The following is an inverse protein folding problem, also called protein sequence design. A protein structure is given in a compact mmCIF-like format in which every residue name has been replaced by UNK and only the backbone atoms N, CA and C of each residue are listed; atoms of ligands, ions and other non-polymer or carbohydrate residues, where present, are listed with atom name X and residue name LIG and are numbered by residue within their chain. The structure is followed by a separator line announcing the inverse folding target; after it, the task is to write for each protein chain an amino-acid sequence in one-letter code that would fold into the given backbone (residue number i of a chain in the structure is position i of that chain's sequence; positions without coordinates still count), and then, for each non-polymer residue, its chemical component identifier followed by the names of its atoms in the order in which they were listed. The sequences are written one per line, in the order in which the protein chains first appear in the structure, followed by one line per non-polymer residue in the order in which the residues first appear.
data_IF_211080263297
#
_entry.id   IF_211080263297
#
_cell.length_a   1.000
_cell.length_b   1.000
_cell.length_c   1.000
_cell.angle_alpha   90.00
_cell.angle_beta   90.00
_cell.angle_gamma   90.00
#
_symmetry.space_group_name_H-M   'P 1'
#
loop_
_entity.id
_entity.type
_entity.pdbx_description
1 polymer ?
#
# COMPACT_ATOMS: atom_id res chain seq x y z
N UNK A 1 12.29 -7.65 -7.68
CA UNK A 1 12.19 -8.79 -6.46
C UNK A 1 11.37 -9.89 -6.99
N UNK A 2 11.33 -11.04 -6.95
CA UNK A 2 10.66 -11.92 -7.55
C UNK A 2 9.55 -12.48 -7.00
N UNK A 3 8.74 -12.55 -7.61
CA UNK A 3 7.25 -13.01 -7.01
C UNK A 3 7.48 -14.37 -7.39
N UNK A 4 7.95 -15.42 -6.34
CA UNK A 4 7.62 -16.65 -6.57
C UNK A 4 6.57 -17.69 -6.11
N UNK A 5 5.63 -17.17 -5.41
CA UNK A 5 4.33 -17.89 -5.08
C UNK A 5 3.69 -17.37 -4.05
N UNK A 6 2.52 -17.55 -4.03
CA UNK A 6 1.38 -16.73 -3.60
C UNK A 6 1.47 -16.46 -2.40
N UNK A 7 2.28 -16.69 -1.08
CA UNK A 7 2.90 -16.11 -0.16
C UNK A 7 4.20 -15.91 -0.06
N UNK A 8 4.76 -15.93 -1.47
CA UNK A 8 6.57 -15.33 -1.55
C UNK A 8 6.82 -14.69 -2.73
N UNK A 9 6.93 -13.40 -1.80
CA UNK A 9 7.82 -12.12 -2.79
C UNK A 9 7.27 -11.08 -1.96
N UNK A 10 7.46 -9.45 -2.36
CA UNK A 10 7.21 -8.38 -2.28
C UNK A 10 8.24 -7.69 -1.12
N UNK A 11 8.38 -8.80 -0.08
CA UNK A 11 9.19 -7.88 1.06
C UNK A 11 10.03 -8.66 1.57
N UNK A 12 11.16 -8.52 2.22
CA UNK A 12 12.52 -9.61 2.21
C UNK A 12 12.48 -10.68 3.31
N UNK A 13 11.44 -9.93 4.44
CA UNK A 13 11.31 -10.78 5.79
C UNK A 13 9.63 -10.92 6.18
N UNK A 14 8.81 -9.93 5.69
CA UNK A 14 7.73 -10.24 5.92
C UNK A 14 6.98 -10.56 4.94
N UNK A 15 6.00 -11.93 5.76
CA UNK A 15 4.64 -12.83 4.74
C UNK A 15 4.14 -12.00 4.19
N UNK A 16 4.22 -11.98 2.71
CA UNK A 16 3.12 -10.98 1.62
C UNK A 16 2.10 -11.92 1.21
N UNK A 17 0.51 -11.62 1.07
CA UNK A 17 0.08 -12.84 0.21
C UNK A 17 -0.25 -11.78 -1.50
N UNK A 18 0.20 -12.29 -2.43
CA UNK A 18 -0.18 -12.02 -4.04
C UNK A 18 -1.62 -11.03 -4.16
N UNK A 19 -2.79 -11.70 -3.30
CA UNK A 19 -3.27 -11.45 -3.43
C UNK A 19 -4.47 -11.06 -2.26
N UNK A 20 -5.21 -9.52 -2.65
CA UNK A 20 -6.11 -8.84 -0.95
C UNK A 20 -6.80 -9.63 -1.09
N UNK A 21 -7.63 -10.26 -0.40
CA UNK A 21 -9.08 -10.94 -0.09
C UNK A 21 -9.63 -10.14 1.29
N UNK A 22 -10.75 -9.81 1.26
CA UNK A 22 -11.90 -9.22 2.34
C UNK A 22 -12.59 -10.76 2.36
N UNK A 23 -12.28 -11.52 3.62
CA UNK A 23 -13.21 -12.58 3.81
C UNK A 23 -13.82 -13.34 2.82
N UNK A 24 -13.38 -13.96 1.50
CA UNK A 24 -13.49 -14.85 0.89
C UNK A 24 -12.60 -16.19 0.67
N UNK A 25 -13.27 -16.76 1.48
CA UNK A 25 -12.25 -18.25 1.19
C UNK A 25 -12.30 -19.15 -0.26
N UNK A 26 -13.03 -18.64 -0.98
CA UNK A 26 -13.23 -19.63 -2.59
C UNK A 26 -12.50 -18.73 -3.33
N UNK A 27 -12.35 -17.85 -2.78
CA UNK A 27 -11.38 -16.77 -4.34
C UNK A 27 -9.68 -17.09 -3.73
N UNK A 28 -9.28 -17.65 -2.26
CA UNK A 28 -8.05 -17.91 -1.99
C UNK A 28 -7.67 -19.28 -2.81
N UNK A 29 -9.06 -20.23 -2.22
CA UNK A 29 -8.33 -21.75 -2.73
C UNK A 29 -8.97 -21.50 -4.09
N UNK A 30 -8.90 -20.62 -5.35
CA UNK A 30 -8.76 -20.27 -6.78
C UNK A 30 -7.84 -20.36 -7.10
N UNK A 31 -6.85 -19.21 -6.17
CA UNK A 31 -5.88 -19.07 -6.56
C UNK A 31 -5.19 -19.84 -6.67
N UNK A 32 -5.05 -20.72 -5.09
CA UNK A 32 -3.73 -21.38 -5.00
C UNK A 32 -4.34 -22.63 -5.84
N UNK A 33 -5.16 -23.07 -6.60
CA UNK A 33 -5.55 -24.37 -7.68
C UNK A 33 -5.14 -23.93 -8.63
N UNK A 34 -5.72 -22.36 -9.73
CA UNK A 34 -4.58 -22.19 -10.66
C UNK A 34 -3.58 -22.58 -10.93
N UNK A 35 -3.20 -22.96 -12.42
CA UNK A 35 -1.54 -23.67 -12.56
C UNK A 35 -0.92 -22.61 -12.64
N UNK A 36 0.79 -23.01 -12.52
CA UNK A 36 1.61 -21.68 -12.26
C UNK A 36 2.14 -21.20 -13.65
N UNK A 37 1.49 -21.99 -14.43
CA UNK A 37 2.01 -21.57 -16.21
C UNK A 37 1.05 -20.58 -16.47
N UNK A 38 -0.32 -20.38 -15.69
CA UNK A 38 -1.04 -19.21 -15.89
C UNK A 38 -1.10 -18.35 -15.07
N UNK A 39 -0.72 -18.11 -14.13
CA UNK A 39 0.04 -16.83 -13.10
C UNK A 39 1.54 -16.87 -13.64
N UNK A 40 2.10 -17.04 -14.53
CA UNK A 40 3.92 -16.68 -15.04
C UNK A 40 3.63 -14.84 -15.17
N UNK A 41 2.60 -15.07 -16.27
CA UNK A 41 2.57 -13.05 -16.83
C UNK A 41 1.73 -12.69 -15.87
N UNK A 42 0.96 -12.74 -15.00
CA UNK A 42 1.00 -11.82 -13.88
C UNK A 42 1.89 -11.57 -12.81
N UNK A 43 2.77 -12.87 -12.38
CA UNK A 43 3.93 -12.83 -11.61
C UNK A 43 5.40 -11.54 -12.22
N UNK A 44 5.39 -11.84 -13.59
CA UNK A 44 6.25 -10.76 -13.96
C UNK A 44 5.58 -9.97 -14.24
N UNK A 45 4.25 -9.28 -14.22
CA UNK A 45 3.78 -8.16 -14.56
C UNK A 45 3.92 -7.16 -13.40
N UNK A 46 3.76 -8.07 -12.01
CA UNK A 46 3.59 -7.67 -10.78
C UNK A 46 5.04 -7.37 -10.42
N UNK A 47 6.21 -7.98 -11.08
CA UNK A 47 7.58 -7.62 -10.51
C UNK A 47 8.24 -6.62 -11.40
N UNK A 48 7.11 -6.44 -12.55
CA UNK A 48 7.55 -5.11 -13.28
C UNK A 48 7.35 -3.76 -12.75
N UNK A 49 5.90 -3.83 -12.20
CA UNK A 49 5.37 -2.81 -11.59
C UNK A 49 6.01 -2.58 -10.36
N UNK A 50 6.30 -3.46 -9.33
CA UNK A 50 7.53 -3.42 -8.32
C UNK A 50 8.86 -3.45 -8.02
N UNK A 51 9.37 -3.33 -9.27
CA UNK A 51 10.67 -2.98 -9.46
C UNK A 51 10.74 -1.40 -10.01
N UNK A 52 10.08 -0.52 -9.68
CA UNK A 52 10.30 0.88 -10.72
C UNK A 52 10.64 1.62 -9.39
N UNK A 53 11.38 2.21 -9.79
CA UNK A 53 12.36 2.81 -9.00
C UNK A 53 11.40 3.75 -8.32
N UNK A 54 10.46 4.33 -7.30
CA UNK A 54 10.20 5.72 -6.70
C UNK A 54 11.22 6.80 -6.00
N UNK A 55 11.12 8.38 -6.65
CA UNK A 55 11.68 9.02 -5.60
C UNK A 55 10.89 10.47 -5.38
N UNK A 56 10.74 10.81 -4.23
CA UNK A 56 10.35 12.03 -3.63
C UNK A 56 10.53 13.22 -4.21
N UNK A 57 9.66 14.09 -4.62
CA UNK A 57 9.73 15.06 -5.16
C UNK A 57 10.09 16.50 -3.94
N UNK A 58 11.00 16.75 -3.62
CA UNK A 58 11.90 17.33 -3.02
C UNK A 58 10.70 19.36 -2.70
N UNK A 59 10.99 19.26 -4.25
CA UNK A 59 10.35 20.71 -4.38
C UNK A 59 8.58 20.71 -3.94
N UNK A 60 8.09 19.84 -4.30
CA UNK A 60 6.61 19.52 -4.14
C UNK A 60 6.47 19.72 -2.31
N UNK A 61 7.55 18.36 -2.06
CA UNK A 61 6.95 18.04 -0.73
C UNK A 61 7.67 19.13 0.43
N UNK A 62 8.42 20.27 -0.09
CA UNK A 62 8.90 21.54 0.81
C UNK A 62 7.98 22.13 0.77
N UNK A 63 6.83 22.51 -0.82
CA UNK A 63 5.70 23.03 -0.32
C UNK A 63 4.36 22.78 0.35
N UNK A 64 4.59 21.36 0.68
CA UNK A 64 3.18 21.09 0.96
C UNK A 64 3.49 20.65 2.42
N UNK A 65 4.60 20.88 2.94
CA UNK A 65 5.30 21.15 4.32
C UNK A 65 4.98 21.91 5.07
N UNK A 66 4.98 23.57 4.17
CA UNK A 66 4.50 24.67 4.22
C UNK A 66 3.56 24.96 4.49
N UNK A 67 2.30 23.87 3.74
CA UNK A 67 1.02 24.52 3.66
C UNK A 67 0.77 24.18 5.09
N UNK A 68 1.33 22.92 5.53
CA UNK A 68 0.75 21.67 6.21
C UNK A 68 1.24 22.81 7.89
N UNK A 69 2.38 23.41 7.69
CA UNK A 69 2.81 24.07 8.60
C UNK A 69 2.11 25.52 9.02
N UNK A 70 1.25 25.82 8.31
CA UNK A 70 0.14 27.17 8.17
C UNK A 70 -1.05 27.08 8.32
N UNK A 71 -1.37 25.70 8.66
CA UNK A 71 -3.09 25.04 9.02
C UNK A 71 -3.42 24.31 8.59
N UNK A 72 -2.56 24.11 7.46
CA UNK A 72 -3.67 23.31 6.35
C UNK A 72 -4.39 23.46 5.42
N UNK A 73 -5.69 22.79 5.15
CA UNK A 73 -7.00 22.76 4.23
C UNK A 73 -7.04 23.40 2.81
N UNK A 74 -5.57 23.36 2.41
CA UNK A 74 -5.61 23.85 1.05
C UNK A 74 -4.74 22.70 0.57
N UNK A 75 -5.49 22.28 -0.95
CA UNK A 75 -5.00 21.25 -2.30
C UNK A 75 -5.15 20.05 -1.43
N UNK A 76 -6.70 19.79 -0.85
CA UNK A 76 -7.12 19.01 -0.19
C UNK A 76 -6.37 18.02 1.41
N UNK A 77 -4.90 18.96 1.91
CA UNK A 77 -4.78 18.59 2.97
C UNK A 77 -6.23 18.91 3.88
N UNK A 78 -5.90 18.11 4.94
CA UNK A 78 -6.81 18.46 6.38
C UNK A 78 -6.37 19.36 7.34
N UNK A 79 -7.47 20.18 8.00
CA UNK A 79 -7.16 21.02 8.99
C UNK A 79 -6.50 20.32 9.76
N UNK A 80 -5.41 20.85 10.75
CA UNK A 80 -4.58 20.46 11.33
C UNK A 80 -5.55 20.57 12.53
N UNK A 81 -6.18 20.80 12.58
CA UNK A 81 -7.49 21.09 14.40
C UNK A 81 -8.07 19.41 14.30
N UNK A 82 -8.61 19.34 12.76
CA UNK A 82 -9.20 17.58 13.10
C UNK A 82 -8.37 16.81 13.18
N UNK A 83 -6.64 16.82 13.22
CA UNK A 83 -5.96 16.00 13.34
C UNK A 83 -6.02 15.59 15.23
N UNK A 84 -6.06 16.57 15.74
CA UNK A 84 -6.01 16.65 17.22
C UNK A 84 -7.42 16.26 17.25
N UNK A 85 -8.73 16.24 16.75
CA UNK A 85 -9.95 15.14 17.39
C UNK A 85 -9.47 13.85 16.91
N UNK A 86 -9.08 13.56 15.60
CA UNK A 86 -8.80 12.08 15.13
C UNK A 86 -7.41 11.04 16.40
N UNK A 87 -6.45 11.73 16.93
CA UNK A 87 -5.78 11.65 17.26
C UNK A 87 -6.79 11.06 18.82
N UNK A 88 -7.55 11.87 19.09
CA UNK A 88 -8.10 12.08 20.67
C UNK A 88 -8.58 11.01 20.16
N UNK A 89 -9.44 10.76 18.98
CA UNK A 89 -10.24 9.35 18.66
C UNK A 89 -10.17 7.91 18.75
N UNK A 90 -9.19 8.20 18.01
CA UNK A 90 -8.58 6.84 18.36
C UNK A 90 -8.14 6.51 19.76
N UNK A 91 -7.38 6.90 20.17
CA UNK A 91 -6.86 6.62 22.31
C UNK A 91 -8.16 6.21 23.06
N UNK A 92 -9.69 6.97 22.65
CA UNK A 92 -11.08 6.63 23.47
C UNK A 92 -11.26 5.30 22.88
N UNK A 93 -11.00 4.63 21.92
CA UNK A 93 -11.21 3.09 21.38
C UNK A 93 -10.30 1.81 21.56
N UNK A 94 -9.25 2.14 22.80
CA UNK A 94 -8.74 1.43 22.94
C UNK A 94 -8.49 1.28 24.54
#
# INVERSE_FOLDING_TARGET
MLLMSYDRGAYLVLRSFVMRTHRSKHQREAFKRASAEQLEPVFEALDTLGNTKWRVNKKVLSIVDKIWANGGRLADLVDWDDVSYLCSFHLRNN
#
